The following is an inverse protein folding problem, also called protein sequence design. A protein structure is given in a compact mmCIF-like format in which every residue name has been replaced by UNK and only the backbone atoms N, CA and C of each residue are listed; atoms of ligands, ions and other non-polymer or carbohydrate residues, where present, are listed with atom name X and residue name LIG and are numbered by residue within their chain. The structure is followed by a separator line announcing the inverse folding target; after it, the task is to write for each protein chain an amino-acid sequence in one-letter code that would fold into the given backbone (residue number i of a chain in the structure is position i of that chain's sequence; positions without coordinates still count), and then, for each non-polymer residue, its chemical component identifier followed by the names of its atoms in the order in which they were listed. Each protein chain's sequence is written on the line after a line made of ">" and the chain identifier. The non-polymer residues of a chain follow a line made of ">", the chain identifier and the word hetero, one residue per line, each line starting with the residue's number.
data_IF_055331104445
#
_entry.id   IF_055331104445
#
_cell.length_a   1.000
_cell.length_b   1.000
_cell.length_c   1.000
_cell.angle_alpha   90.00
_cell.angle_beta   90.00
_cell.angle_gamma   90.00
#
_symmetry.space_group_name_H-M   'P 1'
#
loop_
_entity.id
_entity.type
_entity.pdbx_description
1 polymer ?
#
# COMPACT_ATOMS: atom_id res chain seq x y z
N UNK A 1 -2.08 0.92 31.39
CA UNK A 1 -1.40 0.48 29.96
C UNK A 1 -1.98 0.75 28.55
N UNK A 2 -1.12 1.36 28.16
CA UNK A 2 -2.06 2.30 26.65
C UNK A 2 -2.19 0.90 25.40
N UNK A 3 -3.37 0.99 25.07
CA UNK A 3 -3.91 0.24 23.82
C UNK A 3 -4.12 1.29 22.62
N UNK A 4 -3.31 0.10 21.38
CA UNK A 4 -3.33 1.07 20.26
C UNK A 4 -3.83 0.47 19.19
N UNK A 5 -3.82 0.12 17.52
CA UNK A 5 -4.15 -0.50 16.40
C UNK A 5 -2.83 -0.52 16.29
N UNK A 6 -2.47 -2.19 16.29
CA UNK A 6 -1.59 -2.60 15.49
C UNK A 6 -1.66 -3.05 14.13
N UNK A 7 -1.37 -2.12 13.21
CA UNK A 7 -1.77 -2.27 11.90
C UNK A 7 -1.93 -3.79 11.06
N UNK A 8 -0.44 -4.24 11.26
CA UNK A 8 0.09 -5.40 10.89
C UNK A 8 -1.17 -6.61 11.38
N UNK A 9 -1.90 -6.56 12.64
CA UNK A 9 -2.56 -7.25 13.15
C UNK A 9 -4.04 -7.21 12.96
N UNK A 10 -4.68 -5.78 13.01
CA UNK A 10 -5.93 -5.07 12.30
C UNK A 10 -6.42 -5.14 13.74
N UNK A 11 -5.68 -5.03 14.73
CA UNK A 11 -6.13 -5.56 16.59
C UNK A 11 -5.64 -4.19 17.44
N UNK A 12 -6.98 -3.90 18.00
CA UNK A 12 -6.07 -2.86 19.09
C UNK A 12 -5.92 -3.61 20.08
N UNK A 13 -4.38 -3.09 20.94
CA UNK A 13 -3.38 -4.47 21.51
C UNK A 13 -2.57 -3.57 22.75
N UNK A 14 -2.07 -3.57 24.01
CA UNK A 14 -1.23 -3.26 24.57
C UNK A 14 -0.25 -3.14 24.24
N UNK A 15 0.85 -2.17 24.30
CA UNK A 15 2.33 -2.29 23.96
C UNK A 15 2.61 -0.82 23.92
N UNK A 16 3.69 -0.73 23.04
CA UNK A 16 4.78 0.61 22.48
C UNK A 16 4.98 0.62 20.83
N UNK A 17 4.96 1.83 20.43
CA UNK A 17 5.20 2.02 19.10
C UNK A 17 6.90 2.34 19.41
N UNK A 18 7.87 2.35 18.67
CA UNK A 18 8.87 2.88 18.31
C UNK A 18 9.04 3.62 17.50
N UNK A 19 10.02 4.97 17.57
CA UNK A 19 11.02 5.52 16.54
C UNK A 19 12.11 5.42 16.41
N UNK A 20 12.86 4.77 15.30
CA UNK A 20 14.65 4.57 15.27
C UNK A 20 14.69 5.22 13.93
N UNK A 21 15.73 6.09 14.38
CA UNK A 21 16.59 6.91 13.75
C UNK A 21 18.11 6.11 12.85
N UNK A 22 17.99 6.18 12.08
CA UNK A 22 19.22 5.57 11.56
C UNK A 22 20.11 6.84 10.95
N UNK A 23 21.53 6.06 10.92
CA UNK A 23 22.31 7.59 9.58
C UNK A 23 22.42 6.94 8.43
N UNK A 24 23.06 7.73 7.43
CA UNK A 24 23.25 7.33 6.48
C UNK A 24 23.87 5.89 5.89
N UNK A 25 24.57 5.36 7.00
CA UNK A 25 25.14 3.82 6.98
C UNK A 25 24.52 3.00 6.97
N UNK A 26 22.92 3.35 8.00
CA UNK A 26 22.22 2.44 8.18
C UNK A 26 22.21 1.85 9.71
N UNK A 27 23.09 2.72 10.62
CA UNK A 27 23.13 2.42 11.69
C UNK A 27 22.40 3.32 12.81
N UNK A 28 21.62 2.45 13.60
CA UNK A 28 20.85 3.05 14.25
C UNK A 28 21.51 3.89 15.35
N UNK A 29 20.79 5.25 15.48
CA UNK A 29 21.57 6.44 16.22
C UNK A 29 20.75 6.59 17.77
N UNK A 30 19.43 6.41 17.33
CA UNK A 30 18.42 6.59 18.37
C UNK A 30 17.45 5.64 18.21
N UNK A 31 16.72 5.27 19.34
CA UNK A 31 15.41 4.47 20.19
C UNK A 31 14.64 5.37 20.62
N UNK A 32 13.62 5.32 20.58
CA UNK A 32 12.55 6.01 21.14
C UNK A 32 11.18 5.16 21.60
N UNK A 33 10.55 4.74 22.60
CA UNK A 33 9.42 4.37 22.45
C UNK A 33 7.96 4.90 23.09
N UNK A 34 7.33 5.12 22.26
CA UNK A 34 5.90 6.09 22.83
C UNK A 34 4.71 5.04 22.74
N UNK A 35 3.62 5.80 23.84
CA UNK A 35 2.77 4.98 23.63
C UNK A 35 1.78 4.57 22.14
N UNK A 36 1.18 3.50 21.86
CA UNK A 36 0.56 3.06 20.85
C UNK A 36 -0.98 4.15 20.47
N UNK A 37 -1.57 4.51 21.55
CA UNK A 37 -2.77 5.49 21.26
C UNK A 37 -2.35 7.12 20.20
N UNK A 38 -1.04 7.14 20.49
CA UNK A 38 -0.52 8.59 19.92
C UNK A 38 0.38 8.80 18.66
N UNK A 39 -0.26 9.23 17.81
CA UNK A 39 -0.10 9.49 16.29
C UNK A 39 1.25 9.67 16.35
N UNK A 40 2.23 9.36 15.07
CA UNK A 40 3.69 9.33 15.20
C UNK A 40 3.68 10.80 14.92
N UNK A 41 3.24 11.43 14.36
CA UNK A 41 3.22 12.99 14.05
C UNK A 41 3.35 14.20 15.26
N UNK A 42 2.82 13.41 16.30
CA UNK A 42 2.99 14.42 17.80
C UNK A 42 3.94 14.34 18.08
N UNK A 43 5.12 13.23 18.15
CA UNK A 43 5.95 12.80 19.03
C UNK A 43 7.66 12.95 18.19
N UNK A 44 7.45 13.24 16.69
CA UNK A 44 8.72 12.60 15.85
C UNK A 44 9.64 13.84 15.72
N UNK A 45 9.01 15.20 15.60
CA UNK A 45 9.66 16.33 15.59
C UNK A 45 10.28 16.33 16.52
N UNK A 46 9.63 16.15 17.97
CA UNK A 46 10.78 16.20 19.35
C UNK A 46 11.82 15.39 19.21
N UNK A 47 11.45 14.25 18.73
CA UNK A 47 12.84 12.84 18.52
C UNK A 47 13.81 13.27 17.43
N UNK A 48 13.40 14.21 16.55
CA UNK A 48 14.37 14.55 15.37
C UNK A 48 15.09 15.60 16.35
N UNK A 49 14.53 16.55 16.87
CA UNK A 49 14.90 17.45 17.99
C UNK A 49 16.62 16.87 18.60
N UNK A 50 15.75 15.97 19.28
CA UNK A 50 17.03 14.99 19.86
C UNK A 50 18.43 14.39 18.92
N UNK A 51 17.91 14.28 17.95
CA UNK A 51 18.63 13.57 16.83
C UNK A 51 19.57 14.36 16.65
N UNK A 52 19.07 15.45 15.98
CA UNK A 52 19.72 16.75 15.33
C UNK A 52 21.01 17.12 16.81
N UNK A 53 20.14 17.39 17.72
CA UNK A 53 21.00 18.17 18.97
C UNK A 53 22.30 17.30 19.26
N UNK A 54 21.86 15.87 19.30
CA UNK A 54 22.99 15.15 19.38
C UNK A 54 24.21 14.55 18.34
N UNK A 55 23.40 15.08 17.25
CA UNK A 55 24.41 14.23 16.10
C UNK A 55 25.13 15.61 15.22
N UNK A 56 24.40 16.86 15.23
CA UNK A 56 24.70 18.22 13.94
C UNK A 56 23.94 17.94 12.99
N UNK A 57 23.00 16.28 12.99
CA UNK A 57 22.64 16.61 11.52
C UNK A 57 20.75 17.27 11.73
N UNK A 58 20.77 18.06 10.79
CA UNK A 58 19.08 18.62 10.52
C UNK A 58 18.06 18.38 9.28
N UNK A 59 18.68 17.58 8.77
CA UNK A 59 17.81 16.97 7.78
C UNK A 59 17.08 15.44 7.85
N UNK A 60 16.25 14.81 8.04
CA UNK A 60 15.68 13.77 8.22
C UNK A 60 15.00 13.12 7.07
N UNK A 61 14.90 12.03 6.65
CA UNK A 61 14.29 11.17 5.76
C UNK A 61 13.29 10.26 6.22
N UNK A 62 12.02 10.42 6.17
CA UNK A 62 10.79 10.15 7.02
C UNK A 62 9.77 9.37 5.59
N UNK A 63 8.99 8.49 6.49
CA UNK A 63 8.71 7.56 5.41
C UNK A 63 6.83 8.48 5.63
N UNK A 64 6.24 8.37 4.18
CA UNK A 64 5.13 8.75 3.58
C UNK A 64 4.03 9.25 4.22
N UNK A 65 4.25 8.09 5.62
CA UNK A 65 2.86 7.84 6.95
C UNK A 65 2.46 9.03 7.60
N UNK A 66 3.60 9.81 7.55
CA UNK A 66 3.52 11.14 8.29
C UNK A 66 3.63 12.59 7.21
N UNK A 67 3.16 12.03 6.31
CA UNK A 67 2.50 13.85 4.77
C UNK A 67 1.57 14.25 5.73
N UNK A 68 1.67 15.37 6.17
CA UNK A 68 0.98 16.85 6.49
C UNK A 68 1.82 18.36 5.82
N UNK A 69 1.06 19.08 5.94
CA UNK A 69 1.67 20.97 5.90
C UNK A 69 1.87 21.09 7.72
N UNK A 70 1.00 20.64 8.43
CA UNK A 70 1.29 20.73 9.58
C UNK A 70 2.69 20.48 10.35
N UNK A 71 3.11 19.06 10.14
CA UNK A 71 4.10 18.47 10.13
C UNK A 71 5.61 18.83 9.25
N UNK A 72 5.29 19.42 8.65
CA UNK A 72 6.02 20.54 7.35
C UNK A 72 6.41 21.87 8.49
N UNK A 73 5.55 22.65 8.65
CA UNK A 73 5.65 23.50 9.55
C UNK A 73 6.53 23.31 10.61
N UNK A 74 5.63 22.35 11.47
CA UNK A 74 6.31 21.97 12.87
C UNK A 74 8.17 21.54 12.52
N UNK A 75 8.56 21.05 11.45
CA UNK A 75 9.64 21.00 11.55
C UNK A 75 10.48 22.52 10.95
N UNK A 76 10.07 22.86 10.15
CA UNK A 76 10.43 24.21 9.46
C UNK A 76 10.80 25.53 10.68
N UNK A 77 9.95 25.63 11.55
CA UNK A 77 9.62 26.06 13.03
C UNK A 77 10.86 25.46 13.86
N UNK A 78 11.45 24.74 13.55
CA UNK A 78 12.59 23.82 14.30
C UNK A 78 13.74 24.02 13.57
N UNK A 79 13.60 24.91 12.44
CA UNK A 79 15.00 24.73 12.14
C UNK A 79 15.63 23.06 11.06
N UNK A 80 14.53 22.47 10.82
CA UNK A 80 14.94 20.61 11.14
C UNK A 80 14.41 20.63 9.34
N UNK A 81 15.33 20.01 8.49
CA UNK A 81 15.17 19.38 7.34
C UNK A 81 14.26 18.25 7.30
N UNK A 82 12.57 18.39 6.95
CA UNK A 82 12.09 16.85 6.31
C UNK A 82 11.98 16.72 5.23
N UNK A 83 12.47 15.49 4.98
CA UNK A 83 12.31 14.78 3.02
C UNK A 83 11.51 14.13 3.40
N UNK A 84 10.05 13.97 2.71
CA UNK A 84 9.01 13.16 2.54
C UNK A 84 8.62 12.40 0.92
N UNK A 85 7.28 11.89 0.24
CA UNK A 85 7.78 11.08 -0.43
C UNK A 85 5.59 11.46 -0.93
N UNK A 86 5.39 12.19 -1.88
CA UNK A 86 3.66 12.36 -1.54
C UNK A 86 2.90 10.79 -1.80
N UNK A 87 1.88 10.34 -1.41
CA UNK A 87 1.15 9.34 -1.70
C UNK A 87 0.57 9.04 -3.20
N UNK A 88 0.10 8.40 -3.81
CA UNK A 88 -0.30 8.19 -5.29
C UNK A 88 -1.36 8.71 -5.63
N UNK A 89 -2.25 8.98 -3.98
CA UNK A 89 -3.77 9.39 -4.52
C UNK A 89 -3.34 10.97 -4.51
N UNK A 90 -2.34 11.34 -3.82
CA UNK A 90 -1.98 12.84 -3.80
C UNK A 90 -1.60 13.82 -4.94
N UNK A 91 -1.09 13.05 -5.54
CA UNK A 91 -0.37 13.59 -7.34
C UNK A 91 -1.39 13.82 -7.85
N UNK A 92 -2.81 13.64 -7.75
CA UNK A 92 -3.76 14.37 -8.64
C UNK A 92 -4.18 15.77 -8.96
N UNK A 93 -3.20 16.47 -7.85
CA UNK A 93 -3.11 18.02 -8.23
C UNK A 93 -1.59 18.11 -8.57
N UNK A 94 -1.06 17.39 -9.70
CA UNK A 94 0.69 17.78 -10.15
C UNK A 94 -0.02 19.00 -10.77
N UNK A 95 -1.10 19.31 -11.90
CA UNK A 95 -1.02 20.42 -12.39
C UNK A 95 -0.99 21.91 -11.53
N UNK A 96 -1.42 21.87 -10.25
CA UNK A 96 -0.88 23.17 -9.17
C UNK A 96 0.27 22.90 -8.88
N UNK A 97 1.49 22.73 -9.21
CA UNK A 97 3.00 22.40 -9.26
C UNK A 97 3.40 23.69 -9.91
N UNK A 98 4.32 24.53 -9.81
CA UNK A 98 5.09 25.53 -10.68
C UNK A 98 6.44 24.99 -11.12
N UNK A 99 6.60 23.51 -11.31
CA UNK A 99 7.72 22.57 -12.02
C UNK A 99 8.69 23.52 -12.84
N UNK A 100 9.98 23.84 -12.87
CA UNK A 100 10.96 23.96 -13.22
C UNK A 100 11.59 22.88 -13.74
N UNK A 101 11.60 22.43 -15.34
CA UNK A 101 12.84 21.25 -15.20
C UNK A 101 13.94 21.61 -14.70
N UNK A 102 14.47 20.39 -14.16
CA UNK A 102 16.23 20.24 -13.73
C UNK A 102 17.20 19.85 -14.54
N UNK A 103 16.88 18.58 -15.12
CA UNK A 103 18.01 17.96 -15.85
C UNK A 103 17.02 16.15 -16.14
N UNK A 104 17.64 15.79 -16.74
CA UNK A 104 17.58 14.26 -17.09
C UNK A 104 18.53 13.37 -17.01
N UNK A 105 18.53 12.55 -16.11
CA UNK A 105 19.29 11.72 -15.26
C UNK A 105 19.70 10.56 -16.60
N UNK A 106 20.52 9.67 -16.20
CA UNK A 106 21.54 8.68 -17.43
C UNK A 106 20.11 7.66 -17.73
N UNK A 107 19.05 7.43 -16.78
CA UNK A 107 18.53 6.46 -17.21
C UNK A 107 17.31 6.43 -17.78
N UNK A 108 17.17 7.89 -18.43
CA UNK A 108 16.45 9.19 -18.97
C UNK A 108 15.15 10.11 -18.15
N UNK A 109 15.37 9.68 -16.80
CA UNK A 109 14.25 9.91 -15.71
C UNK A 109 14.35 11.50 -16.12
N UNK A 110 13.38 11.90 -15.86
CA UNK A 110 13.38 13.59 -15.82
C UNK A 110 12.99 14.05 -14.35
N UNK A 111 13.80 15.05 -13.58
CA UNK A 111 13.67 15.88 -13.13
C UNK A 111 13.06 17.18 -12.51
N UNK A 112 11.98 17.63 -12.10
CA UNK A 112 11.67 19.04 -11.83
C UNK A 112 11.19 19.53 -10.55
N UNK A 113 11.78 21.02 -10.46
CA UNK A 113 11.51 21.27 -9.11
C UNK A 113 10.80 22.56 -8.80
N UNK A 114 10.21 22.63 -7.67
CA UNK A 114 9.20 24.12 -7.78
C UNK A 114 8.21 23.83 -6.25
N UNK A 115 7.56 24.96 -6.31
CA UNK A 115 6.73 24.89 -5.26
C UNK A 115 5.54 24.89 -5.47
N UNK A 116 4.39 24.65 -4.84
CA UNK A 116 3.38 24.07 -4.84
C UNK A 116 2.75 25.21 -5.42
N UNK A 117 1.39 25.78 -6.93
CA UNK A 117 1.26 26.39 -7.45
C UNK A 117 0.23 27.29 -7.15
N UNK A 118 -0.63 26.68 -6.28
CA UNK A 118 -1.57 27.28 -5.29
C UNK A 118 -0.81 27.40 -3.97
N UNK A 119 0.29 28.00 -3.68
CA UNK A 119 0.75 28.08 -2.34
C UNK A 119 -0.18 28.65 -1.53
N UNK A 120 -0.58 28.36 -0.68
CA UNK A 120 -1.02 28.85 0.38
C UNK A 120 0.05 29.48 1.27
N UNK A 121 0.22 30.19 1.48
CA UNK A 121 1.15 31.20 2.04
C UNK A 121 1.65 31.09 3.14
N UNK A 122 1.73 29.92 3.59
CA UNK A 122 1.77 29.21 4.78
C UNK A 122 2.04 27.72 4.39
N UNK A 123 2.40 27.03 3.42
CA UNK A 123 2.98 25.69 2.84
C UNK A 123 4.42 25.65 2.91
N UNK A 124 5.59 26.21 3.43
CA UNK A 124 6.72 26.02 3.61
C UNK A 124 7.46 24.75 2.54
N UNK A 125 6.73 23.78 2.32
CA UNK A 125 6.85 22.48 1.29
C UNK A 125 7.38 23.05 -0.26
N UNK A 126 8.67 22.73 -0.84
CA UNK A 126 9.21 22.20 -1.96
C UNK A 126 8.83 21.03 -2.59
N UNK A 127 8.76 20.86 -3.96
CA UNK A 127 8.66 19.90 -4.32
C UNK A 127 9.56 18.95 -5.41
N UNK A 128 9.98 18.04 -5.40
CA UNK A 128 10.53 17.31 -6.69
C UNK A 128 9.67 16.42 -7.32
N UNK A 129 9.50 16.45 -8.63
CA UNK A 129 8.57 15.64 -9.64
C UNK A 129 9.72 14.94 -10.28
N UNK A 130 9.36 13.55 -10.33
CA UNK A 130 10.32 12.75 -10.96
C UNK A 130 9.33 11.47 -12.26
N UNK A 131 9.62 11.96 -13.18
CA UNK A 131 9.03 11.36 -14.07
C UNK A 131 9.77 10.27 -15.05
N UNK A 132 9.68 9.06 -14.75
CA UNK A 132 10.55 7.89 -15.43
C UNK A 132 10.16 7.41 -16.52
N UNK A 133 10.60 7.17 -17.49
CA UNK A 133 10.44 6.65 -18.72
C UNK A 133 9.33 5.76 -19.28
N UNK A 134 9.44 4.55 -18.20
CA UNK A 134 8.04 3.92 -18.19
C UNK A 134 7.00 5.21 -17.41
N UNK A 135 6.77 6.13 -17.63
CA UNK A 135 5.55 6.67 -17.56
C UNK A 135 4.92 6.77 -15.82
N UNK A 136 5.86 6.66 -14.99
CA UNK A 136 5.24 6.49 -13.48
C UNK A 136 6.16 8.34 -12.69
N UNK A 137 5.41 8.29 -12.59
CA UNK A 137 5.32 9.74 -11.59
C UNK A 137 5.82 9.45 -10.25
N UNK A 138 7.04 9.99 -9.40
CA UNK A 138 6.81 10.02 -8.03
C UNK A 138 7.31 11.56 -7.72
N UNK A 139 6.70 12.04 -6.80
CA UNK A 139 6.60 13.27 -5.86
C UNK A 139 7.11 13.57 -4.83
N UNK A 140 8.38 14.39 -4.18
CA UNK A 140 9.32 14.77 -3.29
C UNK A 140 8.71 15.18 -2.98
N UNK A 141 8.89 16.03 -1.85
CA UNK A 141 8.29 16.98 -1.14
C UNK A 141 9.43 17.29 0.38
N UNK A 142 10.43 18.67 0.48
CA UNK A 142 10.95 18.76 1.35
C UNK A 142 10.58 20.34 1.92
N UNK A 143 10.98 20.59 3.28
CA UNK A 143 11.22 22.21 4.07
C UNK A 143 12.45 22.51 3.36
N UNK A 144 12.37 24.06 3.68
CA UNK A 144 13.71 24.91 3.06
C UNK A 144 15.22 24.08 3.15
N UNK A 145 15.16 23.97 4.79
CA UNK A 145 16.37 23.00 5.02
C UNK A 145 16.91 21.97 4.55
N UNK A 146 15.86 21.38 3.70
CA UNK A 146 16.43 20.37 2.81
C UNK A 146 17.07 21.16 1.20
N UNK A 147 16.43 21.50 0.57
CA UNK A 147 17.12 22.66 -0.31
C UNK A 147 18.45 23.31 -0.59
N UNK A 148 18.39 23.76 0.76
CA UNK A 148 19.61 24.21 1.49
C UNK A 148 21.16 23.21 1.44
N UNK A 149 20.38 21.87 1.82
CA UNK A 149 21.22 20.99 2.11
C UNK A 149 21.37 20.04 1.08
N UNK A 150 20.22 19.71 0.40
CA UNK A 150 20.48 18.56 -0.85
C UNK A 150 19.92 19.30 -2.43
N UNK A 151 20.63 19.15 -3.44
CA UNK A 151 20.37 19.19 -4.82
C UNK A 151 18.73 18.19 -5.52
N UNK A 152 18.00 18.96 -6.05
CA UNK A 152 16.87 18.47 -5.98
C UNK A 152 16.70 16.98 -6.90
N UNK A 153 17.79 16.55 -7.58
CA UNK A 153 17.70 15.34 -8.49
C UNK A 153 18.68 14.14 -6.98
N UNK A 154 19.09 14.47 -5.82
CA UNK A 154 19.54 13.65 -5.22
C UNK A 154 18.30 13.63 -3.69
N UNK A 155 17.19 14.39 -3.83
CA UNK A 155 16.19 13.85 -2.96
C UNK A 155 15.37 12.15 -3.49
N UNK A 156 15.26 11.83 -5.02
CA UNK A 156 14.54 10.57 -5.32
C UNK A 156 15.85 9.57 -4.43
N UNK A 157 17.21 9.47 -4.75
CA UNK A 157 18.74 8.98 -4.37
C UNK A 157 17.99 9.19 -2.48
N UNK A 158 18.17 9.92 -1.79
CA UNK A 158 18.60 9.94 -0.41
C UNK A 158 17.00 9.02 -0.02
N UNK A 159 16.06 9.01 0.22
CA UNK A 159 14.38 8.75 -0.33
C UNK A 159 14.68 7.14 -0.24
N UNK A 160 15.32 6.54 -1.76
CA UNK A 160 15.57 5.50 -1.83
C UNK A 160 16.79 4.82 -1.09
N UNK A 161 17.37 5.17 -0.43
CA UNK A 161 18.40 4.75 0.59
C UNK A 161 18.23 4.71 1.51
N UNK A 162 17.10 5.32 1.98
CA UNK A 162 16.37 5.16 3.27
C UNK A 162 15.87 3.81 3.29
N UNK A 163 14.94 3.65 2.08
CA UNK A 163 14.53 2.04 1.65
C UNK A 163 15.24 0.91 1.98
N UNK A 164 16.41 1.03 1.08
CA UNK A 164 17.49 0.10 1.15
C UNK A 164 18.09 -0.44 2.33
N UNK A 165 18.76 0.88 3.38
CA UNK A 165 19.57 0.74 4.15
C UNK A 165 18.57 0.14 5.26
N UNK A 166 17.68 1.18 5.46
CA UNK A 166 16.74 0.93 6.78
C UNK A 166 15.70 -0.62 6.71
N UNK A 167 15.10 -0.17 5.64
CA UNK A 167 13.94 -1.49 5.56
C UNK A 167 15.06 -2.69 5.59
N UNK A 168 16.10 -3.04 4.93
CA UNK A 168 16.75 -4.59 5.42
C UNK A 168 17.07 -4.81 6.86
N UNK A 169 18.01 -3.42 7.74
CA UNK A 169 17.97 -3.69 9.09
C UNK A 169 16.93 -3.97 9.49
N UNK A 170 15.85 -3.50 9.06
CA UNK A 170 14.59 -3.57 10.17
C UNK A 170 14.46 -4.94 9.97
N UNK A 171 14.44 -5.57 8.75
CA UNK A 171 14.15 -7.07 8.38
C UNK A 171 14.94 -7.81 9.28
N UNK A 172 16.23 -7.66 9.12
CA UNK A 172 17.84 -8.02 9.84
C UNK A 172 17.34 -8.04 11.52
N UNK A 173 16.52 -6.85 11.99
CA UNK A 173 16.23 -6.81 13.75
C UNK A 173 15.01 -7.66 13.74
N UNK A 174 14.30 -7.81 12.81
CA UNK A 174 13.09 -8.76 13.38
C UNK A 174 13.18 -9.79 13.00
N UNK A 175 13.84 -10.52 11.99
CA UNK A 175 14.28 -11.84 11.91
C UNK A 175 15.32 -12.40 12.66
N UNK A 176 16.44 -11.46 13.39
CA UNK A 176 17.68 -12.05 13.92
C UNK A 176 17.84 -11.34 15.19
N UNK A 177 17.11 -9.93 15.81
CA UNK A 177 17.80 -9.13 16.21
C UNK A 177 16.47 -8.80 17.45
N UNK A 178 15.18 -9.32 17.60
CA UNK A 178 14.25 -9.91 18.40
C UNK A 178 13.13 -8.64 18.31
N UNK A 179 13.34 -7.64 17.95
CA UNK A 179 12.43 -6.57 17.83
C UNK A 179 10.86 -6.94 17.80
N UNK A 180 10.28 -8.13 17.50
CA UNK A 180 9.15 -8.56 17.84
C UNK A 180 9.17 -9.92 19.08
N UNK A 181 10.11 -10.03 19.44
CA UNK A 181 10.02 -11.09 20.34
C UNK A 181 9.72 -10.17 21.54
N UNK A 182 8.26 -10.87 22.01
CA UNK A 182 7.78 -11.04 23.56
C UNK A 182 8.56 -11.93 24.36
N UNK A 183 9.46 -11.32 25.33
CA UNK A 183 9.96 -11.88 26.02
C UNK A 183 9.20 -12.44 26.96
N UNK A 184 9.23 -13.96 27.25
CA UNK A 184 8.80 -14.50 28.07
C UNK A 184 7.43 -15.04 28.01
N UNK A 185 6.31 -14.98 26.27
CA UNK A 185 5.84 -15.54 25.92
C UNK A 185 6.04 -17.00 25.06
N UNK A 186 5.03 -17.75 25.44
CA UNK A 186 5.02 -18.95 24.72
C UNK A 186 4.72 -18.67 23.45
N UNK A 187 5.08 -19.37 21.91
CA UNK A 187 4.51 -19.15 21.18
C UNK A 187 3.46 -20.62 21.10
N UNK A 188 2.71 -20.98 20.57
CA UNK A 188 1.46 -21.14 20.74
C UNK A 188 1.71 -21.89 19.00
N UNK A 189 1.55 -23.00 18.43
CA UNK A 189 1.59 -23.37 17.30
C UNK A 189 -0.35 -23.24 16.98
N UNK A 190 -0.74 -22.69 16.73
CA UNK A 190 -2.25 -22.33 16.61
C UNK A 190 -2.77 -22.64 14.89
N UNK A 191 -4.24 -22.74 14.39
CA UNK A 191 -4.10 -22.45 12.99
C UNK A 191 -4.05 -21.09 12.81
N UNK A 192 -3.58 -21.09 11.24
CA UNK A 192 -3.59 -19.76 10.64
C UNK A 192 -5.29 -19.39 10.03
N UNK A 193 -5.71 -18.02 10.91
CA UNK A 193 -6.76 -17.65 10.86
C UNK A 193 -6.90 -17.03 9.89
N UNK A 194 -5.86 -16.32 9.02
CA UNK A 194 -5.83 -15.32 7.76
C UNK A 194 -5.76 -16.48 6.96
N UNK A 195 -5.40 -17.19 7.08
CA UNK A 195 -5.14 -18.57 5.45
C UNK A 195 -6.64 -19.43 5.76
N UNK A 196 -7.25 -19.40 6.91
CA UNK A 196 -8.37 -19.96 7.28
C UNK A 196 -9.74 -18.85 6.59
N UNK A 197 -9.67 -17.84 6.84
CA UNK A 197 -10.73 -16.54 6.47
C UNK A 197 -10.29 -16.77 4.79
N UNK A 198 -9.44 -16.72 4.07
CA UNK A 198 -8.98 -17.09 2.99
C UNK A 198 -9.88 -18.07 2.10
N UNK A 199 -9.39 -19.27 2.70
CA UNK A 199 -10.41 -20.22 2.47
C UNK A 199 -11.79 -20.04 2.10
N UNK A 200 -12.13 -20.01 3.75
CA UNK A 200 -13.42 -19.72 3.54
C UNK A 200 -13.76 -18.76 2.78
N UNK A 201 -13.47 -17.47 2.07
CA UNK A 201 -13.89 -16.49 1.14
C UNK A 201 -13.77 -16.85 -0.35
N UNK A 202 -12.87 -18.06 -0.53
CA UNK A 202 -12.37 -18.87 -1.85
C UNK A 202 -13.64 -19.80 -1.95
N UNK A 203 -13.83 -20.26 -1.10
CA UNK A 203 -15.04 -21.39 -1.10
C UNK A 203 -16.36 -21.13 -1.42
N UNK A 204 -16.78 -20.04 -0.53
CA UNK A 204 -17.82 -19.31 -0.60
C UNK A 204 -18.03 -18.75 -2.53
N UNK A 205 -16.64 -17.90 -2.74
CA UNK A 205 -16.80 -17.53 -4.22
C UNK A 205 -17.20 -18.41 -5.12
N UNK A 206 -16.54 -19.61 -5.00
CA UNK A 206 -16.76 -20.94 -6.01
C UNK A 206 -18.11 -21.63 -5.84
N UNK A 207 -18.58 -21.59 -4.63
CA UNK A 207 -20.17 -21.85 -4.59
C UNK A 207 -20.87 -21.22 -5.38
N UNK A 208 -20.58 -19.88 -5.67
CA UNK A 208 -21.46 -18.50 -5.46
C UNK A 208 -21.45 -18.75 -7.13
N UNK A 209 -20.29 -19.19 -8.13
CA UNK A 209 -19.70 -19.77 -9.30
C UNK A 209 -20.32 -20.35 -9.85
N UNK A 210 -20.40 -21.97 -9.22
CA UNK A 210 -21.15 -23.05 -9.24
C UNK A 210 -22.67 -22.15 -9.41
N UNK A 211 -23.35 -21.67 -8.59
CA UNK A 211 -24.62 -21.43 -8.51
C UNK A 211 -25.22 -20.71 -9.84
N UNK A 212 -24.05 -19.70 -10.56
CA UNK A 212 -24.29 -18.88 -11.47
C UNK A 212 -23.62 -19.90 -12.99
N UNK A 213 -22.86 -20.88 -13.12
CA UNK A 213 -22.85 -21.82 -14.13
C UNK A 213 -24.50 -22.52 -14.08
N UNK A 214 -24.63 -23.29 -13.08
CA UNK A 214 -25.83 -23.69 -13.22
C UNK A 214 -27.19 -23.27 -13.75
N UNK A 215 -27.61 -22.36 -13.39
CA UNK A 215 -28.21 -21.04 -13.63
C UNK A 215 -28.63 -20.81 -15.13
N UNK A 216 -27.01 -20.69 -15.38
CA UNK A 216 -27.20 -20.58 -17.11
C UNK A 216 -27.20 -21.31 -17.52
N UNK A 217 -26.67 -22.40 -17.24
CA UNK A 217 -26.95 -23.56 -18.17
C UNK A 217 -28.48 -23.79 -18.38
N UNK A 218 -28.83 -24.18 -17.34
CA UNK A 218 -30.66 -23.62 -17.10
C UNK A 218 -31.08 -23.03 -17.94
N UNK A 219 -31.30 -21.81 -17.97
CA UNK A 219 -31.60 -20.73 -19.19
C UNK A 219 -30.89 -21.17 -20.35
N UNK A 220 -29.86 -21.72 -20.90
CA UNK A 220 -29.30 -22.21 -21.91
C UNK A 220 -30.22 -23.23 -22.88
N UNK A 221 -30.34 -24.22 -21.71
CA UNK A 221 -31.23 -25.55 -21.94
C UNK A 221 -32.53 -25.14 -22.69
N UNK A 222 -33.45 -24.23 -21.95
CA UNK A 222 -34.72 -23.61 -21.76
C UNK A 222 -34.82 -22.92 -23.48
N UNK A 223 -33.71 -22.00 -23.58
CA UNK A 223 -33.70 -20.97 -24.89
C UNK A 223 -33.36 -21.88 -25.99
N UNK A 224 -32.59 -23.03 -25.94
CA UNK A 224 -32.74 -23.84 -27.26
C UNK A 224 -33.54 -25.03 -27.22
N UNK A 225 -34.18 -25.42 -26.48
CA UNK A 225 -36.19 -25.65 -26.68
C UNK A 225 -36.86 -24.82 -27.09
N UNK A 226 -36.88 -23.63 -27.06
CA UNK A 226 -37.46 -22.37 -27.30
C UNK A 226 -37.40 -21.76 -28.91
N UNK A 227 -35.78 -22.53 -29.21
CA UNK A 227 -35.46 -22.39 -30.59
C UNK A 227 -36.02 -23.25 -31.54
N UNK A 228 -35.95 -24.58 -30.76
CA UNK A 228 -36.27 -26.11 -31.52
C UNK A 228 -37.72 -25.54 -32.17
N UNK A 229 -38.37 -25.00 -31.56
CA UNK A 229 -39.81 -25.46 -31.33
C UNK A 229 -40.19 -23.99 -32.47
N UNK A 230 -39.30 -23.50 -32.63
CA UNK A 230 -39.66 -22.03 -33.81
C UNK A 230 -39.25 -22.35 -34.92
N UNK A 231 -38.49 -23.47 -34.99
CA UNK A 231 -37.93 -23.92 -36.18
C UNK A 231 -39.15 -24.85 -36.66
N UNK A 232 -39.76 -25.82 -35.75
CA UNK A 232 -41.08 -27.03 -35.75
C UNK A 232 -41.79 -25.65 -36.69
N UNK A 233 -42.24 -25.12 -35.91
CA UNK A 233 -43.49 -24.07 -36.03
C UNK A 233 -43.00 -22.78 -37.40
N UNK A 234 -42.52 -22.83 -38.11
CA UNK A 234 -41.56 -21.92 -38.59
C UNK A 234 -41.97 -20.49 -38.63
N UNK A 235 -41.94 -19.76 -37.94
CA UNK A 235 -41.77 -18.52 -37.54
C UNK A 235 -40.51 -18.03 -37.43
N UNK A 236 -40.46 -17.19 -38.43
CA UNK A 236 -39.25 -16.84 -38.96
C UNK A 236 -38.50 -15.54 -37.88
N UNK A 237 -39.51 -15.12 -38.15
CA UNK A 237 -38.83 -13.34 -36.89
C UNK A 237 -39.00 -13.79 -35.12
N UNK A 238 -39.61 -14.79 -34.87
CA UNK A 238 -39.32 -14.96 -33.84
C UNK A 238 -38.30 -15.72 -33.41
N UNK A 239 -37.74 -16.52 -34.36
CA UNK A 239 -36.57 -17.30 -34.31
C UNK A 239 -35.27 -16.72 -34.35
N UNK A 240 -35.21 -15.62 -35.33
CA UNK A 240 -34.22 -14.50 -35.42
C UNK A 240 -33.82 -14.07 -33.71
N UNK A 241 -35.15 -13.37 -33.11
CA UNK A 241 -34.97 -13.13 -31.54
C UNK A 241 -34.20 -14.48 -30.87
N UNK A 242 -34.90 -14.87 -31.20
CA UNK A 242 -34.70 -16.41 -30.03
C UNK A 242 -33.27 -16.79 -30.44
N UNK A 243 -32.52 -17.22 -31.51
CA UNK A 243 -31.37 -17.36 -32.01
C UNK A 243 -30.21 -16.59 -31.01
N UNK A 244 -30.56 -15.07 -31.72
CA UNK A 244 -29.85 -13.84 -30.38
C UNK A 244 -29.53 -14.17 -29.33
N UNK A 245 -30.69 -14.28 -28.62
CA UNK A 245 -30.68 -14.65 -27.08
C UNK A 245 -30.07 -15.73 -27.08
N UNK A 246 -29.63 -17.07 -27.88
CA UNK A 246 -29.12 -17.99 -27.29
C UNK A 246 -27.46 -17.77 -27.64
N UNK A 247 -27.27 -16.76 -28.83
CA UNK A 247 -25.44 -16.35 -28.86
C UNK A 247 -25.31 -16.00 -27.08
N UNK A 248 -25.98 -15.55 -27.11
CA UNK A 248 -26.13 -13.96 -25.42
C UNK A 248 -25.90 -15.45 -24.34
N UNK A 249 -26.59 -15.74 -24.03
CA UNK A 249 -26.75 -17.14 -23.22
C UNK A 249 -25.73 -17.95 -23.14
N UNK A 250 -25.21 -18.28 -24.63
CA UNK A 250 -23.74 -18.97 -24.97
C UNK A 250 -22.64 -18.04 -24.33
N UNK A 251 -22.23 -17.32 -24.63
CA UNK A 251 -21.36 -16.25 -23.68
C UNK A 251 -21.26 -16.14 -22.67
N UNK A 252 -22.29 -15.67 -22.43
CA UNK A 252 -22.76 -16.00 -20.68
C UNK A 252 -22.27 -16.65 -19.82
N UNK A 253 -22.34 -18.01 -20.50
CA UNK A 253 -22.32 -19.20 -19.90
C UNK A 253 -20.44 -19.41 -20.17
N UNK A 254 -20.36 -19.02 -21.16
CA UNK A 254 -18.78 -19.32 -21.15
C UNK A 254 -18.22 -18.65 -20.15
N UNK A 255 -18.57 -17.19 -19.74
CA UNK A 255 -17.75 -16.25 -19.04
C UNK A 255 -17.88 -17.13 -17.32
N UNK A 256 -19.13 -17.41 -17.38
CA UNK A 256 -19.48 -18.11 -15.78
C UNK A 256 -18.45 -19.12 -15.73
N UNK A 257 -17.73 -20.06 -16.74
CA UNK A 257 -17.47 -20.75 -16.55
C UNK A 257 -15.93 -20.57 -16.24
N UNK A 258 -15.35 -19.66 -17.43
CA UNK A 258 -13.92 -19.06 -17.25
C UNK A 258 -13.58 -18.26 -15.26
N UNK A 259 -15.13 -17.92 -14.66
CA UNK A 259 -15.17 -17.14 -13.60
C UNK A 259 -14.93 -18.40 -12.84
N UNK A 260 -15.19 -19.41 -12.79
CA UNK A 260 -15.72 -20.53 -11.84
C UNK A 260 -14.00 -21.17 -11.94
N UNK A 261 -13.68 -21.52 -13.05
CA UNK A 261 -12.25 -22.23 -13.21
C UNK A 261 -11.06 -21.58 -12.78
N UNK A 262 -11.26 -20.05 -12.57
CA UNK A 262 -10.24 -18.91 -12.10
C UNK A 262 -9.92 -19.25 -10.34
N UNK A 263 -11.27 -19.37 -9.67
CA UNK A 263 -11.90 -19.78 -8.44
C UNK A 263 -11.03 -20.87 -8.08
N UNK A 264 -11.33 -21.73 -9.05
CA UNK A 264 -10.80 -23.40 -8.32
C UNK A 264 -8.83 -23.23 -8.22
N UNK A 265 -8.73 -22.79 -9.62
CA UNK A 265 -7.53 -22.22 -9.54
C UNK A 265 -6.51 -21.75 -8.58
N UNK A 266 -7.32 -20.32 -7.89
CA UNK A 266 -7.14 -19.63 -7.08
C UNK A 266 -7.04 -20.58 -5.62
N UNK A 267 -8.22 -20.96 -5.32
CA UNK A 267 -8.30 -21.86 -4.52
C UNK A 267 -7.18 -23.41 -4.19
N UNK A 268 -6.63 -23.92 -5.32
CA UNK A 268 -5.86 -25.05 -5.44
C UNK A 268 -4.43 -24.46 -4.98
N UNK A 269 -4.25 -23.12 -5.35
CA UNK A 269 -2.84 -22.45 -5.33
C UNK A 269 -2.83 -22.37 -3.95
N UNK A 270 -3.98 -21.80 -3.22
CA UNK A 270 -3.30 -21.27 -1.89
C UNK A 270 -3.59 -22.70 -0.63
N UNK A 271 -3.40 -23.62 -0.62
CA UNK A 271 -3.60 -25.24 -0.61
C UNK A 271 -4.36 -25.09 0.88
N UNK A 272 -4.01 -26.11 1.99
CA UNK A 272 -4.73 -26.81 2.85
C UNK A 272 -3.98 -25.40 4.23
N UNK A 273 -4.69 -25.32 5.05
CA UNK A 273 -4.74 -24.28 6.09
C UNK A 273 -3.09 -24.71 6.60
N UNK A 274 -2.30 -24.44 6.73
CA UNK A 274 -0.80 -24.54 7.89
C UNK A 274 -0.90 -24.12 9.30
N UNK A 275 -0.19 -24.49 9.75
CA UNK A 275 -0.23 -24.05 11.54
C UNK A 275 0.98 -22.90 11.62
N UNK A 276 0.41 -21.93 12.00
CA UNK A 276 1.19 -21.05 12.23
C UNK A 276 1.29 -20.50 13.73
N UNK A 277 2.35 -20.00 13.95
CA UNK A 277 3.03 -19.87 15.59
C UNK A 277 1.74 -18.51 16.11
N UNK A 278 1.05 -19.17 16.91
CA UNK A 278 -0.17 -17.65 17.21
C UNK A 278 0.58 -17.31 18.59
N UNK A 279 0.94 -16.15 18.94
CA UNK A 279 1.21 -15.49 20.28
C UNK A 279 -0.18 -15.66 20.99
N UNK A 280 0.39 -16.25 22.07
CA UNK A 280 -0.76 -16.22 23.44
C UNK A 280 -0.44 -14.75 23.79
N UNK A 281 -1.45 -13.87 23.86
CA UNK A 281 -1.89 -12.68 24.71
C UNK A 281 -2.58 -12.82 25.85
N UNK A 282 -2.79 -13.74 26.01
CA UNK A 282 -3.18 -13.68 27.48
C UNK A 282 -2.44 -14.00 29.01
N UNK A 283 -1.66 -13.20 29.12
CA UNK A 283 -1.29 -12.82 30.84
C UNK A 283 -1.43 -11.05 30.73
#
# INVERSE_FOLDING_TARGET
>A
MHKGKITMLGRIMAGSQAVIAHDDAGQALFVAYYPPDIPVSQVIVAYCQRVAWATGRAVFVIDRAVNSVALAKAFDEQGLGLLCMLDDNEHAGLESFEATYVETLADGTRVYSGPWKEARTEDPRHFVIVQAVAGKTLVYWGTPQVQDALEAQEWPRGYRERNERQEHRFKDMIDHGALNINYGRKKILGADRHHQRQQAQLAQSLETAHKRVDKKAAALKVQQAKVAESVSKGHSKRLEQRRRTLLTLEQECTEAQATQTKCAEQAAILGPAGQRADRDFRK
#
